data_IF_115472243059
#
_entry.id   IF_115472243059
#
_cell.length_a   1.000
_cell.length_b   1.000
_cell.length_c   1.000
_cell.angle_alpha   90.00
_cell.angle_beta   90.00
_cell.angle_gamma   90.00
#
_symmetry.space_group_name_H-M   'P 1'
#
loop_
_entity.id
_entity.type
_entity.pdbx_description
1 polymer ?
#
# COMPACT_ATOMS: atom_id res chain seq x y z
N UNK A 1 -1.56 -19.68 3.12
CA UNK A 1 -2.36 -19.31 2.10
C UNK A 1 -2.82 -18.59 2.13
N UNK A 2 -3.97 -18.46 2.13
CA UNK A 2 -5.23 -17.28 1.54
C UNK A 2 -5.07 -16.09 2.29
N UNK A 3 -4.49 -16.17 3.40
CA UNK A 3 -4.74 -14.57 4.16
C UNK A 3 -3.14 -13.76 4.18
N UNK A 4 -2.35 -14.60 3.27
CA UNK A 4 -1.39 -13.46 2.56
C UNK A 4 -1.62 -12.91 1.28
N UNK A 5 -1.93 -13.59 0.64
CA UNK A 5 -2.65 -13.35 -0.73
C UNK A 5 -3.82 -12.38 -0.40
N UNK A 6 -4.94 -12.44 0.52
CA UNK A 6 -5.31 -11.40 0.84
C UNK A 6 -5.04 -10.07 1.24
N UNK A 7 -3.92 -9.89 2.16
CA UNK A 7 -3.63 -8.41 2.34
C UNK A 7 -2.44 -7.74 1.28
N UNK A 8 -1.66 -8.80 0.52
CA UNK A 8 -0.76 -8.22 -0.45
C UNK A 8 -1.76 -7.44 -1.99
N UNK A 9 -2.68 -8.44 -1.79
CA UNK A 9 -3.64 -7.95 -3.03
C UNK A 9 -4.22 -6.57 -2.62
N UNK A 10 -5.11 -6.01 -1.55
CA UNK A 10 -5.89 -5.11 -0.90
C UNK A 10 -4.90 -4.17 -1.45
N UNK A 11 -3.81 -3.75 -1.10
CA UNK A 11 -2.81 -2.86 -1.44
C UNK A 11 -2.84 -2.46 -2.95
N UNK A 12 -3.06 -3.55 -3.87
CA UNK A 12 -2.72 -3.49 -5.12
C UNK A 12 -4.23 -3.29 -5.55
N UNK A 13 -5.19 -3.16 -5.25
CA UNK A 13 -6.82 -3.10 -5.44
C UNK A 13 -6.80 -1.76 -5.06
N UNK A 14 -6.63 -1.51 -3.94
CA UNK A 14 -6.94 0.27 -3.41
C UNK A 14 -6.42 1.04 -4.40
N UNK A 15 -5.47 0.89 -4.89
CA UNK A 15 -4.18 1.32 -5.86
C UNK A 15 -5.01 1.49 -7.60
N UNK A 16 -5.73 -0.06 -8.04
CA UNK A 16 -6.26 0.60 -8.93
C UNK A 16 -7.39 0.92 -8.91
N UNK A 17 -8.10 1.14 -7.84
CA UNK A 17 -9.55 1.65 -7.77
C UNK A 17 -9.49 3.22 -7.86
N UNK A 18 -8.49 3.96 -7.32
CA UNK A 18 -8.37 5.14 -6.82
C UNK A 18 -7.97 5.63 -8.57
N UNK A 19 -6.64 4.90 -8.90
CA UNK A 19 -6.74 5.45 -10.48
C UNK A 19 -7.78 5.57 -11.65
N UNK A 20 -8.85 4.78 -11.23
CA UNK A 20 -9.87 4.44 -11.87
C UNK A 20 -10.75 5.15 -11.58
N UNK A 21 -11.17 5.92 -10.05
CA UNK A 21 -11.76 6.41 -9.79
C UNK A 21 -11.19 7.81 -10.58
N UNK A 22 -9.90 8.54 -10.42
CA UNK A 22 -10.12 9.88 -11.07
C UNK A 22 -10.24 10.01 -12.33
N UNK A 23 -9.37 9.03 -13.09
CA UNK A 23 -9.40 8.68 -14.91
C UNK A 23 -10.89 8.67 -15.02
N UNK A 24 -12.14 8.45 -14.29
CA UNK A 24 -13.08 8.47 -14.63
C UNK A 24 -14.23 9.77 -14.27
N UNK A 25 -13.91 10.17 -13.21
CA UNK A 25 -13.86 12.27 -12.45
C UNK A 25 -13.42 13.04 -13.78
N UNK A 26 -12.07 12.58 -13.97
CA UNK A 26 -11.69 13.54 -15.44
C UNK A 26 -12.27 13.38 -16.86
N UNK A 27 -12.56 12.00 -17.11
CA UNK A 27 -13.24 12.14 -18.11
C UNK A 27 -14.61 12.34 -18.09
N UNK A 28 -15.36 12.51 -17.38
CA UNK A 28 -16.55 13.27 -16.92
C UNK A 28 -16.44 14.78 -17.03
N UNK A 29 -15.57 15.06 -16.16
CA UNK A 29 -15.99 16.84 -16.22
C UNK A 29 -15.04 17.17 -18.07
N UNK A 30 -14.23 16.63 -18.75
CA UNK A 30 -14.33 16.72 -19.72
C UNK A 30 -15.11 16.85 -21.12
N UNK A 31 -16.00 15.56 -20.87
CA UNK A 31 -17.54 15.23 -21.78
C UNK A 31 -16.73 14.29 -22.61
N UNK A 32 -15.15 14.08 -23.21
CA UNK A 32 -14.51 13.08 -23.99
C UNK A 32 -13.91 12.38 -23.31
N UNK A 33 -13.57 11.28 -24.46
CA UNK A 33 -12.57 10.54 -23.95
C UNK A 33 -10.78 11.24 -23.62
N UNK A 34 -10.28 10.64 -22.79
CA UNK A 34 -9.11 11.49 -22.67
C UNK A 34 -7.92 11.05 -23.23
N UNK A 35 -6.79 11.55 -23.85
CA UNK A 35 -5.87 11.36 -24.48
C UNK A 35 -5.39 10.81 -23.63
N UNK A 36 -3.72 9.98 -24.48
CA UNK A 36 -2.79 9.02 -23.75
C UNK A 36 -2.21 9.97 -22.76
N UNK A 37 -1.72 11.20 -23.07
CA UNK A 37 -1.03 12.16 -22.22
C UNK A 37 -1.87 12.23 -20.86
N UNK A 38 -3.22 12.48 -21.08
CA UNK A 38 -3.99 13.24 -20.31
C UNK A 38 -3.69 11.71 -19.20
N UNK A 39 -4.31 10.72 -19.60
CA UNK A 39 -4.52 9.70 -18.89
C UNK A 39 -3.14 9.46 -18.00
N UNK A 40 -2.22 9.62 -18.44
CA UNK A 40 -0.68 8.86 -18.42
C UNK A 40 -0.86 10.39 -17.15
N UNK A 41 -0.92 11.47 -17.19
CA UNK A 41 -0.71 12.79 -16.15
C UNK A 41 -1.66 12.17 -14.85
N UNK A 42 -2.49 11.76 -15.38
CA UNK A 42 -3.76 11.29 -14.12
C UNK A 42 -3.71 10.06 -13.13
N UNK A 43 -2.99 9.25 -13.87
CA UNK A 43 -2.65 8.49 -13.10
C UNK A 43 -1.17 8.10 -12.20
N UNK A 44 -0.39 9.31 -12.78
CA UNK A 44 0.73 9.89 -12.19
C UNK A 44 0.36 10.55 -11.27
N UNK A 45 -0.67 11.62 -11.20
CA UNK A 45 -1.02 12.25 -9.88
C UNK A 45 -2.15 11.32 -9.03
N UNK A 46 -2.82 10.28 -9.10
CA UNK A 46 -3.43 9.78 -8.83
C UNK A 46 -2.46 8.50 -8.08
N UNK A 47 -1.51 8.06 -8.28
CA UNK A 47 -0.45 7.64 -7.74
C UNK A 47 0.54 7.73 -6.55
N UNK A 48 0.49 9.33 -6.83
CA UNK A 48 1.21 10.06 -5.84
C UNK A 48 0.39 10.39 -4.76
N UNK A 49 -0.88 10.35 -4.69
CA UNK A 49 -2.02 10.96 -3.83
C UNK A 49 -1.97 9.46 -2.84
N UNK A 50 -1.59 8.66 -3.20
CA UNK A 50 -1.82 7.17 -2.50
C UNK A 50 -0.59 6.97 -1.69
N UNK A 51 0.75 7.71 -2.00
CA UNK A 51 1.21 7.74 -1.32
C UNK A 51 1.54 7.97 0.38
N UNK A 52 0.76 8.97 0.74
CA UNK A 52 0.44 9.17 1.98
C UNK A 52 -0.72 8.18 2.74
N UNK A 53 -1.68 7.43 2.12
CA UNK A 53 -1.99 6.51 2.58
C UNK A 53 -1.45 5.14 3.07
N UNK A 54 -0.39 4.74 1.90
CA UNK A 54 0.47 3.54 1.60
C UNK A 54 1.28 3.88 2.55
N UNK A 55 2.15 4.61 3.02
CA UNK A 55 3.17 4.92 3.72
C UNK A 55 2.43 4.72 5.68
N UNK A 56 1.17 5.01 5.75
CA UNK A 56 0.44 5.02 6.94
C UNK A 56 0.50 3.37 6.96
N UNK A 57 -0.06 2.74 6.44
CA UNK A 57 -0.15 1.53 6.58
C UNK A 57 1.01 0.51 6.36
N UNK A 58 2.01 0.83 6.00
CA UNK A 58 3.08 0.36 5.92
C UNK A 58 4.07 0.40 7.07
N UNK A 59 3.62 2.02 7.87
CA UNK A 59 3.95 2.01 9.05
C UNK A 59 3.27 1.45 10.61
N UNK A 60 1.98 1.04 10.40
CA UNK A 60 1.51 0.06 10.91
C UNK A 60 1.81 -1.22 10.91
N UNK A 61 2.10 -2.03 10.20
CA UNK A 61 2.76 -3.29 9.89
C UNK A 61 4.63 -3.39 10.37
N UNK A 62 5.21 -2.45 10.16
CA UNK A 62 6.10 -2.26 10.78
C UNK A 62 6.03 -1.85 12.16
N UNK A 63 5.51 -1.12 12.94
CA UNK A 63 5.31 -1.09 14.40
C UNK A 63 4.91 -2.29 15.22
N UNK A 64 3.96 -3.09 13.94
CA UNK A 64 3.22 -4.57 14.83
C UNK A 64 4.76 -5.34 14.59
N UNK A 65 4.90 -5.57 13.75
CA UNK A 65 5.99 -6.63 13.07
C UNK A 65 7.51 -6.33 14.01
N UNK A 66 7.93 -5.12 13.86
CA UNK A 66 9.34 -4.63 14.52
C UNK A 66 9.54 -5.05 16.08
N UNK A 67 8.26 -5.53 17.19
CA UNK A 67 8.52 -5.80 18.17
C UNK A 67 8.26 -7.42 18.28
N UNK A 68 7.86 -7.85 17.52
CA UNK A 68 7.59 -9.14 17.15
C UNK A 68 8.88 -10.12 16.69
N UNK A 69 10.01 -8.93 15.96
CA UNK A 69 11.06 -9.89 15.51
C UNK A 69 12.02 -9.40 16.62
N UNK A 70 11.94 -8.71 17.39
CA UNK A 70 12.39 -8.38 18.30
C UNK A 70 12.36 -9.45 19.38
N UNK A 71 11.52 -9.66 19.69
CA UNK A 71 10.98 -11.03 20.96
C UNK A 71 11.18 -12.39 19.95
N UNK A 72 11.23 -12.53 18.76
CA UNK A 72 11.66 -13.46 18.33
C UNK A 72 13.65 -13.55 18.40
N UNK A 73 13.84 -12.69 18.22
CA UNK A 73 15.40 -11.93 18.64
C UNK A 73 15.79 -12.22 20.12
N UNK A 74 14.85 -12.54 21.20
CA UNK A 74 15.09 -12.30 22.50
C UNK A 74 14.75 -13.95 23.04
N UNK A 75 14.30 -14.89 22.01
CA UNK A 75 15.00 -16.45 22.56
C UNK A 75 16.27 -16.43 22.51
N UNK A 76 17.09 -15.47 21.78
CA UNK A 76 18.71 -15.93 21.68
C UNK A 76 19.10 -14.85 22.97
N UNK A 77 18.40 -14.25 23.73
CA UNK A 77 18.93 -13.79 24.95
C UNK A 77 18.04 -14.69 26.22
N UNK A 78 17.05 -15.02 26.04
CA UNK A 78 16.65 -15.93 27.03
C UNK A 78 17.13 -17.57 27.53
N UNK A 79 18.57 -17.89 26.64
CA UNK A 79 19.31 -18.44 26.61
C UNK A 79 20.62 -18.81 26.84
N UNK A 80 20.82 -17.11 27.21
CA UNK A 80 22.13 -16.49 27.64
C UNK A 80 22.50 -16.58 29.32
N UNK A 81 21.13 -17.15 30.12
CA UNK A 81 21.46 -17.53 31.82
C UNK A 81 21.12 -18.37 32.10
N UNK A 82 20.69 -20.00 31.17
CA UNK A 82 20.67 -20.91 31.86
C UNK A 82 21.91 -21.46 31.55
N UNK A 83 23.10 -21.15 31.32
CA UNK A 83 24.30 -21.50 32.07
C UNK A 83 24.93 -21.26 32.96
#
# INVERSE_FOLDING_TARGET
GALDFGIIIDGAVIIVENCLRMLAEKQHELGRRLTLKERLHEVMQASKQMIQPSVAGQAIIITVYLPILALTGIEGKMFHPMA
#
